data_IF_978211839719
#
_entry.id   IF_978211839719
#
_cell.length_a   1.000
_cell.length_b   1.000
_cell.length_c   1.000
_cell.angle_alpha   90.00
_cell.angle_beta   90.00
_cell.angle_gamma   90.00
#
_symmetry.space_group_name_H-M   'P 1'
#
loop_
_entity.id
_entity.type
_entity.pdbx_description
1 polymer ?
2 polymer ?
3 branched ?
4 branched ?
5 branched ?
6 non-polymer ?
7 non-polymer ?
8 water ?
#
loop_
_entity_poly.entity_id
_entity_poly.type
_entity_poly.pdbx_seq_one_letter_code
_entity_poly.pdbx_strand_id
2 'polyribonucleotide' 'CU' ?
#
# COMPACT_ATOMS: atom_id res chain seq x y z
N UNK A 2 5.33 12.08 15.68
CA UNK A 2 5.74 12.21 14.28
C UNK A 2 6.07 10.83 13.67
N UNK A 3 6.72 9.91 14.47
CA UNK A 3 7.12 8.54 14.09
C UNK A 3 5.96 7.52 14.13
N UNK A 4 4.77 7.96 14.63
CA UNK A 4 3.61 7.09 14.79
C UNK A 4 2.57 7.25 13.68
N UNK A 5 2.26 6.13 12.98
CA UNK A 5 1.26 6.10 11.92
C UNK A 5 -0.15 6.15 12.51
N UNK A 6 -1.00 7.02 12.00
CA UNK A 6 -2.39 7.06 12.41
C UNK A 6 -3.23 6.78 11.17
N UNK A 7 -3.87 5.60 11.15
CA UNK A 7 -4.73 5.18 10.04
C UNK A 7 -6.18 5.16 10.48
N UNK A 8 -7.08 5.47 9.54
CA UNK A 8 -8.52 5.42 9.81
C UNK A 8 -9.33 4.99 8.58
N UNK A 9 -10.61 4.66 8.80
CA UNK A 9 -11.53 4.24 7.76
C UNK A 9 -12.34 5.39 7.33
N UNK A 10 -12.75 5.43 6.04
CA UNK A 10 -13.65 6.43 5.47
C UNK A 10 -14.86 5.68 4.92
N UNK A 11 -16.04 6.29 5.02
CA UNK A 11 -17.29 5.68 4.53
C UNK A 11 -17.29 5.37 3.04
N UNK A 12 -18.09 4.35 2.66
CA UNK A 12 -18.27 3.88 1.29
C UNK A 12 -19.30 2.75 1.24
N UNK A 13 -20.48 3.02 0.64
CA UNK A 13 -21.53 2.01 0.46
C UNK A 13 -21.07 0.89 -0.50
N UNK A 14 -19.96 1.11 -1.20
CA UNK A 14 -19.43 0.14 -2.14
C UNK A 14 -18.62 -0.95 -1.50
N UNK A 15 -18.13 -0.71 -0.26
CA UNK A 15 -17.30 -1.69 0.47
C UNK A 15 -18.06 -2.41 1.55
N UNK A 16 -18.06 -3.75 1.48
CA UNK A 16 -18.69 -4.62 2.48
C UNK A 16 -17.91 -4.51 3.81
N UNK A 17 -18.65 -4.33 4.91
CA UNK A 17 -18.10 -4.23 6.26
C UNK A 17 -18.26 -2.83 6.84
N UNK A 18 -17.23 -2.37 7.60
CA UNK A 18 -17.24 -1.07 8.26
C UNK A 18 -17.56 0.12 7.34
N UNK A 19 -16.93 0.19 6.15
CA UNK A 19 -17.16 1.32 5.24
C UNK A 19 -18.66 1.54 4.94
N UNK A 20 -19.40 0.44 4.67
CA UNK A 20 -20.83 0.49 4.40
C UNK A 20 -21.58 0.94 5.67
N UNK A 21 -21.23 0.34 6.83
CA UNK A 21 -21.83 0.65 8.14
C UNK A 21 -21.68 2.12 8.49
N UNK A 22 -20.55 2.72 8.07
CA UNK A 22 -20.25 4.13 8.28
C UNK A 22 -21.14 4.97 7.38
N UNK A 23 -21.26 4.55 6.10
CA UNK A 23 -22.11 5.21 5.10
C UNK A 23 -23.52 5.25 5.65
N UNK A 24 -24.08 4.08 6.04
CA UNK A 24 -25.42 3.94 6.61
C UNK A 24 -25.60 4.79 7.85
N UNK A 25 -24.61 4.88 8.72
CA UNK A 25 -24.78 5.64 9.93
C UNK A 25 -24.42 7.14 9.81
N UNK A 26 -23.85 7.50 8.64
CA UNK A 26 -23.45 8.88 8.33
C UNK A 26 -22.22 9.36 9.08
N UNK A 27 -21.26 8.45 9.25
CA UNK A 27 -19.97 8.66 9.91
C UNK A 27 -19.02 8.76 8.72
N UNK A 28 -18.17 9.79 8.71
CA UNK A 28 -17.27 9.95 7.57
C UNK A 28 -15.93 9.22 7.74
N UNK A 29 -15.36 9.30 8.96
CA UNK A 29 -14.10 8.69 9.34
C UNK A 29 -14.18 8.09 10.74
N UNK A 30 -13.73 6.85 10.91
CA UNK A 30 -13.60 6.16 12.21
C UNK A 30 -12.15 5.63 12.29
N UNK A 31 -11.47 5.93 13.41
CA UNK A 31 -10.10 5.54 13.67
C UNK A 31 -9.90 4.04 13.54
N UNK A 32 -8.72 3.62 13.07
CA UNK A 32 -8.35 2.22 13.01
C UNK A 32 -7.33 2.03 14.09
N UNK A 33 -6.27 2.84 14.08
CA UNK A 33 -5.26 2.76 15.14
C UNK A 33 -4.14 3.75 15.04
N UNK A 34 -3.33 3.85 16.12
CA UNK A 34 -2.11 4.69 16.17
C UNK A 34 -0.97 3.71 16.32
N UNK A 35 -0.09 3.66 15.32
CA UNK A 35 0.98 2.68 15.29
C UNK A 35 2.39 3.19 15.43
N UNK A 36 3.03 2.85 16.56
CA UNK A 36 4.45 3.17 16.72
C UNK A 36 5.26 2.13 15.93
N UNK A 37 6.57 1.97 16.13
CA UNK A 37 7.26 0.94 15.33
C UNK A 37 7.31 -0.44 15.98
N UNK A 38 7.34 -0.50 17.30
CA UNK A 38 7.32 -1.75 18.06
C UNK A 38 5.90 -2.34 18.08
N UNK A 39 5.79 -3.65 17.77
CA UNK A 39 4.50 -4.34 17.86
C UNK A 39 4.49 -5.14 19.17
N UNK A 40 3.33 -5.47 19.69
CA UNK A 40 3.23 -6.10 21.00
C UNK A 40 2.93 -7.57 21.06
N UNK A 41 3.98 -8.35 20.90
CA UNK A 41 3.97 -9.79 21.01
C UNK A 41 3.81 -10.10 22.49
N UNK A 42 3.02 -11.13 22.77
CA UNK A 42 2.84 -11.63 24.13
C UNK A 42 1.67 -11.08 24.88
N UNK A 43 1.53 -11.53 26.14
CA UNK A 43 0.46 -11.18 27.07
C UNK A 43 0.50 -9.71 27.53
N UNK A 44 -0.61 -8.97 27.33
CA UNK A 44 -0.65 -7.55 27.76
C UNK A 44 -0.36 -7.23 29.23
N UNK A 45 0.20 -6.01 29.47
CA UNK A 45 0.46 -5.41 30.79
C UNK A 45 -0.89 -5.39 31.52
N UNK A 46 -1.92 -4.86 30.86
CA UNK A 46 -3.29 -4.72 31.36
C UNK A 46 -4.24 -5.22 30.31
N UNK A 47 -5.31 -5.94 30.72
CA UNK A 47 -6.34 -6.43 29.81
C UNK A 47 -7.45 -5.38 29.73
N UNK A 48 -7.61 -4.78 28.52
CA UNK A 48 -8.58 -3.73 28.26
C UNK A 48 -10.02 -4.21 28.44
N UNK A 49 -10.81 -3.45 29.19
CA UNK A 49 -12.23 -3.76 29.45
C UNK A 49 -13.13 -2.94 28.51
N UNK A 50 -14.35 -3.46 28.20
CA UNK A 50 -15.31 -2.78 27.30
C UNK A 50 -15.57 -1.32 27.71
N UNK A 51 -15.67 -1.09 29.01
CA UNK A 51 -15.88 0.25 29.54
C UNK A 51 -14.73 1.22 29.19
N UNK A 52 -13.47 0.74 29.28
CA UNK A 52 -12.33 1.59 28.96
C UNK A 52 -12.32 1.86 27.46
N UNK A 53 -12.69 0.85 26.64
CA UNK A 53 -12.65 0.97 25.19
C UNK A 53 -13.75 1.83 24.63
N UNK A 54 -14.92 1.80 25.29
CA UNK A 54 -16.04 2.63 24.89
C UNK A 54 -15.70 4.13 25.14
N UNK A 55 -14.62 4.42 25.89
CA UNK A 55 -14.21 5.81 26.15
C UNK A 55 -13.58 6.50 24.93
N UNK A 56 -13.30 5.72 23.84
CA UNK A 56 -12.79 6.25 22.57
C UNK A 56 -14.09 6.49 21.86
N UNK A 57 -14.66 7.69 22.09
CA UNK A 57 -15.95 8.08 21.54
C UNK A 57 -15.83 8.37 20.05
N UNK A 58 -16.70 7.74 19.26
CA UNK A 58 -16.71 7.95 17.83
C UNK A 58 -16.02 6.90 16.99
N UNK A 59 -15.17 6.09 17.63
CA UNK A 59 -14.47 5.01 16.93
C UNK A 59 -15.40 3.80 16.77
N UNK A 60 -15.63 3.38 15.53
CA UNK A 60 -16.46 2.21 15.22
C UNK A 60 -15.59 0.96 15.04
N UNK A 61 -16.03 -0.11 15.64
CA UNK A 61 -15.40 -1.40 15.52
C UNK A 61 -15.56 -1.88 14.06
N UNK A 62 -14.53 -2.52 13.50
CA UNK A 62 -14.55 -3.09 12.16
C UNK A 62 -15.28 -4.46 12.12
N UNK A 63 -15.58 -5.09 13.31
CA UNK A 63 -16.27 -6.37 13.41
C UNK A 63 -17.77 -6.30 13.23
N UNK A 64 -18.32 -7.12 12.32
CA UNK A 64 -19.76 -7.24 12.10
C UNK A 64 -20.44 -7.66 13.40
N UNK A 65 -19.78 -8.63 14.13
CA UNK A 65 -20.22 -9.26 15.37
C UNK A 65 -20.44 -8.36 16.57
N UNK A 66 -20.34 -7.03 16.42
CA UNK A 66 -20.66 -6.06 17.50
C UNK A 66 -21.54 -4.97 16.85
N UNK A 67 -21.99 -5.26 15.62
CA UNK A 67 -22.75 -4.38 14.73
C UNK A 67 -21.95 -3.08 14.55
N UNK A 68 -20.63 -3.20 14.31
CA UNK A 68 -19.71 -2.09 14.07
C UNK A 68 -19.77 -1.01 15.17
N UNK A 69 -19.66 -1.44 16.44
CA UNK A 69 -19.70 -0.55 17.60
C UNK A 69 -18.39 -0.63 18.40
N UNK A 70 -18.39 -1.43 19.45
CA UNK A 70 -17.25 -1.71 20.30
C UNK A 70 -17.33 -3.20 20.63
N UNK A 71 -16.22 -3.94 20.91
CA UNK A 71 -14.86 -3.51 21.16
C UNK A 71 -13.76 -4.25 20.45
N UNK A 72 -14.07 -5.34 19.71
CA UNK A 72 -13.09 -6.16 19.02
C UNK A 72 -11.93 -5.39 18.45
N UNK A 73 -12.17 -4.43 17.54
CA UNK A 73 -11.10 -3.64 16.92
C UNK A 73 -10.30 -2.83 17.96
N UNK A 74 -11.02 -2.05 18.80
CA UNK A 74 -10.44 -1.23 19.87
C UNK A 74 -9.51 -2.09 20.75
N UNK A 75 -9.99 -3.30 21.15
CA UNK A 75 -9.22 -4.23 21.98
C UNK A 75 -8.00 -4.76 21.23
N UNK A 76 -8.17 -5.11 19.96
CA UNK A 76 -7.07 -5.58 19.12
C UNK A 76 -5.92 -4.56 19.06
N UNK A 77 -6.24 -3.27 18.85
CA UNK A 77 -5.25 -2.20 18.78
C UNK A 77 -4.49 -2.05 20.08
N UNK A 78 -5.17 -2.20 21.22
CA UNK A 78 -4.47 -2.15 22.50
C UNK A 78 -3.50 -3.36 22.58
N UNK A 79 -4.01 -4.58 22.30
CA UNK A 79 -3.20 -5.78 22.35
C UNK A 79 -2.00 -5.75 21.38
N UNK A 80 -2.20 -5.43 20.09
CA UNK A 80 -1.12 -5.40 19.11
C UNK A 80 -0.19 -4.17 19.19
N UNK A 81 -0.67 -2.98 19.52
CA UNK A 81 0.17 -1.77 19.49
C UNK A 81 0.20 -0.94 20.78
N UNK A 82 -0.68 -1.22 21.73
CA UNK A 82 -0.83 -0.40 22.91
C UNK A 82 0.09 -0.66 24.08
N UNK A 83 -0.28 -1.61 24.92
CA UNK A 83 0.41 -1.97 26.15
C UNK A 83 1.92 -1.89 26.15
N UNK A 84 2.59 -2.49 25.17
CA UNK A 84 4.05 -2.51 25.13
C UNK A 84 4.67 -1.15 24.81
N UNK A 85 3.86 -0.17 24.36
CA UNK A 85 4.30 1.15 23.91
C UNK A 85 3.85 2.34 24.73
N UNK A 86 2.66 2.26 25.40
CA UNK A 86 2.06 3.33 26.21
C UNK A 86 2.05 2.95 27.68
N UNK A 87 2.39 1.68 27.97
CA UNK A 87 2.55 1.09 29.31
C UNK A 87 1.32 1.08 30.17
N UNK A 88 0.43 2.09 30.01
CA UNK A 88 -0.82 2.20 30.77
C UNK A 88 -2.00 2.57 29.90
N UNK A 89 -3.19 1.97 30.20
CA UNK A 89 -4.35 2.22 29.37
C UNK A 89 -4.81 3.70 29.28
N UNK A 90 -4.96 4.40 30.42
CA UNK A 90 -5.41 5.82 30.36
C UNK A 90 -4.70 6.74 29.30
N UNK A 91 -3.34 6.87 29.24
CA UNK A 91 -2.75 7.72 28.19
C UNK A 91 -3.14 7.34 26.75
N UNK A 92 -3.21 6.01 26.48
CA UNK A 92 -3.56 5.47 25.17
C UNK A 92 -4.97 5.90 24.83
N UNK A 93 -5.97 5.59 25.72
CA UNK A 93 -7.39 5.96 25.56
C UNK A 93 -7.52 7.46 25.29
N UNK A 94 -6.88 8.27 26.13
CA UNK A 94 -6.85 9.71 25.97
C UNK A 94 -6.41 10.13 24.57
N UNK A 95 -5.28 9.56 24.07
CA UNK A 95 -4.80 9.87 22.73
C UNK A 95 -5.73 9.36 21.57
N UNK A 96 -6.25 8.11 21.69
CA UNK A 96 -7.15 7.53 20.71
C UNK A 96 -8.43 8.33 20.62
N UNK A 97 -8.89 8.84 21.77
CA UNK A 97 -10.10 9.61 21.83
C UNK A 97 -9.94 11.02 21.21
N UNK A 98 -8.73 11.64 21.35
CA UNK A 98 -8.49 12.98 20.77
C UNK A 98 -8.35 12.91 19.25
N UNK A 99 -7.54 11.95 18.75
CA UNK A 99 -7.39 11.74 17.30
C UNK A 99 -8.76 11.51 16.64
N UNK A 100 -9.60 10.64 17.27
CA UNK A 100 -10.94 10.33 16.79
C UNK A 100 -11.82 11.56 16.84
N UNK A 101 -11.65 12.41 17.88
CA UNK A 101 -12.42 13.65 18.02
C UNK A 101 -12.12 14.58 16.87
N UNK A 102 -10.81 14.71 16.50
CA UNK A 102 -10.31 15.53 15.39
C UNK A 102 -10.85 14.97 14.08
N UNK A 103 -10.88 13.63 13.99
CA UNK A 103 -11.41 12.95 12.82
C UNK A 103 -12.87 13.30 12.68
N UNK A 104 -13.62 13.17 13.77
CA UNK A 104 -15.05 13.44 13.84
C UNK A 104 -15.39 14.89 13.48
N UNK A 105 -14.49 15.85 13.79
CA UNK A 105 -14.61 17.29 13.46
C UNK A 105 -14.50 17.50 11.94
N UNK A 106 -14.14 16.43 11.23
CA UNK A 106 -13.99 16.36 9.77
C UNK A 106 -12.63 16.81 9.30
N UNK A 107 -11.84 17.42 10.23
CA UNK A 107 -10.53 17.92 9.87
C UNK A 107 -9.26 17.18 10.42
N UNK A 108 -8.73 16.22 9.61
CA UNK A 108 -7.47 15.55 9.97
C UNK A 108 -6.31 16.36 9.43
N UNK A 109 -5.34 16.61 10.36
CA UNK A 109 -4.06 17.30 10.13
C UNK A 109 -3.64 17.19 8.63
N UNK A 110 -3.62 15.92 8.13
CA UNK A 110 -3.21 15.54 6.80
C UNK A 110 -3.92 14.24 6.45
N UNK A 111 -4.77 14.21 5.43
CA UNK A 111 -5.45 12.96 4.99
C UNK A 111 -4.64 12.43 3.81
N UNK A 112 -4.46 11.12 3.73
CA UNK A 112 -3.58 10.53 2.73
C UNK A 112 -4.01 9.11 2.40
N UNK A 113 -4.52 8.86 1.17
CA UNK A 113 -5.00 7.52 0.73
C UNK A 113 -4.08 6.33 1.06
N UNK A 114 -4.69 5.19 1.42
CA UNK A 114 -4.00 3.93 1.75
C UNK A 114 -4.53 2.85 0.83
N UNK A 115 -5.88 2.74 0.74
CA UNK A 115 -6.57 1.75 -0.08
C UNK A 115 -7.78 2.35 -0.72
N UNK A 116 -7.97 2.03 -2.00
CA UNK A 116 -9.10 2.48 -2.78
C UNK A 116 -9.89 1.32 -3.30
N UNK A 117 -11.08 1.66 -3.76
CA UNK A 117 -12.01 0.81 -4.45
C UNK A 117 -12.33 1.66 -5.66
N UNK A 118 -11.74 1.34 -6.84
CA UNK A 118 -12.00 2.13 -8.04
C UNK A 118 -13.43 1.92 -8.51
N UNK A 119 -14.23 3.01 -8.51
CA UNK A 119 -15.61 2.97 -8.97
C UNK A 119 -15.61 3.32 -10.44
N UNK A 120 -15.90 2.32 -11.30
CA UNK A 120 -15.93 2.49 -12.76
C UNK A 120 -16.99 3.51 -13.19
N UNK A 121 -18.20 3.45 -12.60
CA UNK A 121 -19.32 4.37 -12.86
C UNK A 121 -19.00 5.84 -12.63
N UNK A 122 -18.06 6.15 -11.74
CA UNK A 122 -17.73 7.54 -11.41
C UNK A 122 -16.31 7.95 -11.76
N UNK A 123 -15.51 7.04 -12.35
CA UNK A 123 -14.11 7.27 -12.73
C UNK A 123 -13.33 7.91 -11.54
N UNK A 124 -13.64 7.40 -10.31
CA UNK A 124 -13.08 7.84 -9.04
C UNK A 124 -12.49 6.72 -8.21
N UNK A 125 -11.32 6.98 -7.64
CA UNK A 125 -10.68 6.09 -6.71
C UNK A 125 -11.31 6.42 -5.37
N UNK A 126 -12.35 5.66 -4.97
CA UNK A 126 -13.03 5.83 -3.68
C UNK A 126 -12.09 5.30 -2.58
N UNK A 127 -11.71 6.20 -1.65
CA UNK A 127 -10.77 5.89 -0.55
C UNK A 127 -11.50 5.25 0.62
N UNK A 128 -11.12 3.99 0.93
CA UNK A 128 -11.65 3.17 2.02
C UNK A 128 -10.89 3.40 3.34
N UNK A 129 -9.55 3.50 3.29
CA UNK A 129 -8.68 3.74 4.44
C UNK A 129 -7.66 4.86 4.13
N UNK A 130 -7.27 5.67 5.12
CA UNK A 130 -6.29 6.76 4.95
C UNK A 130 -5.37 6.89 6.13
N UNK A 131 -4.29 7.67 6.01
CA UNK A 131 -3.34 7.93 7.11
C UNK A 131 -2.77 9.35 7.16
N UNK A 132 -2.11 9.75 8.26
CA UNK A 132 -1.59 11.12 8.40
C UNK A 132 -0.30 11.43 7.61
N UNK A 133 0.23 10.44 6.85
CA UNK A 133 1.50 10.53 6.12
C UNK A 133 1.41 9.76 4.82
N UNK A 134 2.19 10.06 3.72
CA UNK A 134 2.07 9.26 2.48
C UNK A 134 2.57 7.81 2.60
N UNK A 135 1.99 6.91 1.76
CA UNK A 135 2.25 5.47 1.74
C UNK A 135 1.92 4.81 0.37
N UNK A 136 2.57 3.67 -0.02
CA UNK A 136 2.21 3.00 -1.27
C UNK A 136 0.75 2.64 -1.30
N UNK A 137 0.03 2.91 -2.42
CA UNK A 137 -1.41 2.62 -2.48
C UNK A 137 -1.73 1.20 -2.86
N UNK A 138 -3.01 0.77 -2.68
CA UNK A 138 -3.52 -0.57 -2.96
C UNK A 138 -4.96 -0.43 -3.52
N UNK A 139 -5.13 -0.72 -4.79
CA UNK A 139 -6.44 -0.67 -5.43
C UNK A 139 -6.85 0.67 -5.98
N UNK A 140 -5.87 1.57 -6.15
CA UNK A 140 -6.08 2.90 -6.69
C UNK A 140 -5.57 2.91 -8.12
N UNK A 141 -6.47 3.19 -9.09
CA UNK A 141 -6.18 3.29 -10.52
C UNK A 141 -5.26 4.51 -10.78
N UNK A 142 -4.25 4.36 -11.70
CA UNK A 142 -3.35 5.49 -12.00
C UNK A 142 -3.97 6.65 -12.77
N UNK A 143 -3.69 7.86 -12.28
CA UNK A 143 -4.19 9.09 -12.87
C UNK A 143 -5.64 9.41 -12.63
N UNK A 144 -6.41 8.52 -11.95
CA UNK A 144 -7.81 8.81 -11.65
C UNK A 144 -7.97 9.61 -10.33
N UNK A 145 -8.98 10.50 -10.26
CA UNK A 145 -9.20 11.34 -9.07
C UNK A 145 -9.67 10.57 -7.81
N UNK A 146 -9.40 11.11 -6.60
CA UNK A 146 -9.74 10.45 -5.34
C UNK A 146 -10.96 11.00 -4.65
N UNK A 147 -11.77 10.10 -4.04
CA UNK A 147 -12.93 10.51 -3.25
C UNK A 147 -12.73 10.16 -1.78
N UNK A 148 -12.49 11.20 -0.98
CA UNK A 148 -12.28 11.07 0.45
C UNK A 148 -13.60 11.37 1.21
N UNK A 149 -14.44 10.30 1.36
CA UNK A 149 -15.72 10.41 2.07
C UNK A 149 -16.55 11.53 1.45
N UNK A 150 -16.45 11.67 0.11
CA UNK A 150 -17.15 12.70 -0.64
C UNK A 150 -16.24 13.77 -1.23
N UNK A 151 -15.30 14.28 -0.41
CA UNK A 151 -14.36 15.32 -0.84
C UNK A 151 -13.49 14.83 -2.02
N UNK A 152 -13.57 15.55 -3.20
CA UNK A 152 -12.78 15.27 -4.45
C UNK A 152 -11.38 15.89 -4.43
N UNK A 153 -10.36 15.05 -4.50
CA UNK A 153 -8.97 15.44 -4.39
C UNK A 153 -8.21 14.84 -5.56
N UNK A 154 -7.33 15.65 -6.21
CA UNK A 154 -6.58 15.17 -7.36
C UNK A 154 -5.53 14.11 -7.04
N UNK A 155 -4.67 14.38 -6.07
CA UNK A 155 -3.61 13.45 -5.67
C UNK A 155 -3.98 12.39 -4.64
N UNK A 156 -3.04 11.49 -4.28
CA UNK A 156 -3.35 10.47 -3.25
C UNK A 156 -3.49 11.13 -1.88
N UNK A 157 -2.60 12.07 -1.60
CA UNK A 157 -2.56 12.84 -0.38
C UNK A 157 -3.38 14.11 -0.60
N UNK A 158 -3.55 14.94 0.42
CA UNK A 158 -4.32 16.18 0.30
C UNK A 158 -3.57 17.44 0.90
N UNK A 159 -2.22 17.50 0.71
CA UNK A 159 -1.38 18.55 1.28
C UNK A 159 0.09 18.53 0.75
N UNK A 160 0.91 19.61 1.06
CA UNK A 160 2.36 19.84 0.84
C UNK A 160 2.91 19.73 -0.57
N UNK B 2 5.59 -11.18 4.56
CA UNK B 2 5.53 -9.77 4.13
C UNK B 2 5.83 -8.70 5.25
N UNK B 3 6.39 -7.53 4.82
CA UNK B 3 6.75 -6.35 5.63
C UNK B 3 6.68 -5.06 4.73
N UNK B 4 7.48 -5.12 3.64
CA UNK B 4 7.79 -4.19 2.57
C UNK B 4 7.28 -4.78 1.24
N UNK B 5 6.56 -3.96 0.45
CA UNK B 5 6.05 -4.36 -0.87
C UNK B 5 7.20 -4.41 -1.89
N UNK B 6 7.30 -5.49 -2.64
CA UNK B 6 8.27 -5.58 -3.71
C UNK B 6 7.46 -5.76 -4.99
N UNK B 7 7.49 -4.74 -5.87
CA UNK B 7 6.80 -4.78 -7.14
C UNK B 7 7.80 -4.85 -8.28
N UNK B 8 7.44 -5.52 -9.37
CA UNK B 8 8.28 -5.62 -10.55
C UNK B 8 7.45 -5.69 -11.84
N UNK B 9 8.12 -5.51 -12.98
CA UNK B 9 7.50 -5.57 -14.29
C UNK B 9 7.75 -6.92 -14.89
N UNK B 10 6.83 -7.40 -15.73
CA UNK B 10 6.95 -8.64 -16.47
C UNK B 10 6.85 -8.28 -17.96
N UNK B 11 7.61 -9.00 -18.82
CA UNK B 11 7.60 -8.76 -20.28
C UNK B 11 6.24 -8.94 -20.91
N UNK B 12 6.03 -8.22 -22.02
CA UNK B 12 4.82 -8.23 -22.84
C UNK B 12 4.96 -7.35 -24.07
N UNK B 13 5.01 -7.96 -25.29
CA UNK B 13 5.09 -7.21 -26.55
C UNK B 13 3.80 -6.38 -26.80
N UNK B 14 2.77 -6.66 -26.04
CA UNK B 14 1.49 -5.99 -26.16
C UNK B 14 1.42 -4.66 -25.45
N UNK B 15 2.35 -4.40 -24.48
CA UNK B 15 2.37 -3.15 -23.74
C UNK B 15 3.50 -2.23 -24.18
N UNK B 16 3.13 -0.98 -24.55
CA UNK B 16 4.08 0.05 -24.95
C UNK B 16 4.92 0.49 -23.70
N UNK B 17 6.24 0.58 -23.88
CA UNK B 17 7.17 0.97 -22.83
C UNK B 17 8.07 -0.16 -22.40
N UNK B 18 8.37 -0.21 -21.09
CA UNK B 18 9.25 -1.23 -20.52
C UNK B 18 8.87 -2.69 -20.86
N UNK B 19 7.56 -3.06 -20.77
CA UNK B 19 7.12 -4.44 -21.03
C UNK B 19 7.54 -4.97 -22.39
N UNK B 20 7.44 -4.10 -23.42
CA UNK B 20 7.84 -4.43 -24.79
C UNK B 20 9.38 -4.55 -24.84
N UNK B 21 10.11 -3.56 -24.25
CA UNK B 21 11.57 -3.52 -24.21
C UNK B 21 12.14 -4.78 -23.57
N UNK B 22 11.42 -5.31 -22.57
CA UNK B 22 11.81 -6.54 -21.86
C UNK B 22 11.62 -7.72 -22.78
N UNK B 23 10.46 -7.77 -23.48
CA UNK B 23 10.11 -8.81 -24.45
C UNK B 23 11.23 -8.88 -25.50
N UNK B 24 11.54 -7.73 -26.13
CA UNK B 24 12.58 -7.59 -27.13
C UNK B 24 13.93 -8.03 -26.63
N UNK B 25 14.27 -7.68 -25.39
CA UNK B 25 15.59 -8.06 -24.89
C UNK B 25 15.66 -9.44 -24.24
N UNK B 26 14.49 -10.07 -24.07
CA UNK B 26 14.38 -11.42 -23.50
C UNK B 26 14.57 -11.47 -22.00
N UNK B 27 14.09 -10.43 -21.31
CA UNK B 27 14.10 -10.27 -19.86
C UNK B 27 12.69 -10.60 -19.43
N UNK B 28 12.53 -11.46 -18.43
CA UNK B 28 11.18 -11.82 -18.00
C UNK B 28 10.59 -10.89 -16.94
N UNK B 29 11.41 -10.51 -15.96
CA UNK B 29 11.04 -9.62 -14.86
C UNK B 29 12.16 -8.64 -14.57
N UNK B 30 11.82 -7.35 -14.40
CA UNK B 30 12.75 -6.28 -13.98
C UNK B 30 12.08 -5.56 -12.81
N UNK B 31 12.82 -5.42 -11.72
CA UNK B 31 12.38 -4.77 -10.48
C UNK B 31 11.85 -3.37 -10.73
N UNK B 32 10.86 -2.97 -9.95
CA UNK B 32 10.33 -1.61 -10.01
C UNK B 32 10.79 -0.98 -8.74
N UNK B 33 10.54 -1.61 -7.59
CA UNK B 33 11.01 -1.10 -6.30
C UNK B 33 10.65 -1.93 -5.10
N UNK B 34 11.28 -1.60 -3.94
CA UNK B 34 10.97 -2.23 -2.64
C UNK B 34 10.41 -1.12 -1.80
N UNK B 35 9.15 -1.27 -1.38
CA UNK B 35 8.44 -0.21 -0.67
C UNK B 35 8.10 -0.46 0.77
N UNK B 36 8.73 0.27 1.68
CA UNK B 36 8.36 0.17 3.09
C UNK B 36 7.08 0.98 3.31
N UNK B 37 6.72 1.36 4.54
CA UNK B 37 5.48 2.10 4.71
C UNK B 37 5.67 3.61 4.62
N UNK B 38 6.85 4.12 5.07
CA UNK B 38 7.17 5.55 4.99
C UNK B 38 7.59 5.91 3.56
N UNK B 39 6.94 6.93 2.97
CA UNK B 39 7.34 7.46 1.67
C UNK B 39 8.27 8.61 2.03
N UNK B 40 9.38 8.70 1.32
CA UNK B 40 10.33 9.72 1.63
C UNK B 40 9.86 11.07 1.28
N UNK B 41 9.97 11.91 2.26
CA UNK B 41 9.59 13.31 2.22
C UNK B 41 10.79 14.08 2.81
N UNK B 42 11.12 15.19 2.17
CA UNK B 42 12.23 16.00 2.61
C UNK B 42 13.47 15.78 1.78
N UNK B 43 14.58 16.41 2.16
CA UNK B 43 15.82 16.31 1.40
C UNK B 43 16.60 15.07 1.79
N UNK B 44 16.97 14.22 0.79
CA UNK B 44 17.72 13.01 1.09
C UNK B 44 19.01 13.18 1.89
N UNK B 45 19.44 12.04 2.40
CA UNK B 45 20.65 11.84 3.17
C UNK B 45 21.82 11.86 2.20
N UNK B 46 21.73 11.08 1.10
CA UNK B 46 22.75 10.94 0.08
C UNK B 46 22.09 11.02 -1.29
N UNK B 47 22.74 11.70 -2.26
CA UNK B 47 22.26 11.80 -3.65
C UNK B 47 22.89 10.66 -4.46
N UNK B 48 22.04 9.73 -4.93
CA UNK B 48 22.46 8.56 -5.69
C UNK B 48 23.10 8.91 -7.00
N UNK B 49 24.27 8.30 -7.27
CA UNK B 49 25.04 8.49 -8.50
C UNK B 49 24.80 7.34 -9.48
N UNK B 50 24.96 7.61 -10.81
CA UNK B 50 24.77 6.60 -11.86
C UNK B 50 25.57 5.32 -11.60
N UNK B 51 26.79 5.46 -11.12
CA UNK B 51 27.64 4.32 -10.78
C UNK B 51 27.03 3.43 -9.70
N UNK B 52 26.46 4.03 -8.64
CA UNK B 52 25.85 3.26 -7.57
C UNK B 52 24.60 2.58 -8.09
N UNK B 53 23.83 3.26 -8.96
CA UNK B 53 22.57 2.71 -9.47
C UNK B 53 22.76 1.60 -10.49
N UNK B 54 23.83 1.69 -11.27
CA UNK B 54 24.16 0.66 -12.24
C UNK B 54 24.56 -0.66 -11.50
N UNK B 55 24.82 -0.59 -10.18
CA UNK B 55 25.16 -1.78 -9.40
C UNK B 55 23.97 -2.72 -9.15
N UNK B 56 22.72 -2.28 -9.48
CA UNK B 56 21.53 -3.11 -9.39
C UNK B 56 21.51 -3.72 -10.77
N UNK B 57 22.19 -4.86 -10.93
CA UNK B 57 22.30 -5.55 -12.22
C UNK B 57 21.06 -6.28 -12.54
N UNK B 58 20.59 -6.05 -13.77
CA UNK B 58 19.37 -6.68 -14.25
C UNK B 58 18.12 -5.85 -14.19
N UNK B 59 18.15 -4.76 -13.41
CA UNK B 59 17.01 -3.87 -13.31
C UNK B 59 17.01 -2.89 -14.47
N UNK B 60 15.89 -2.87 -15.22
CA UNK B 60 15.71 -2.00 -16.37
C UNK B 60 14.91 -0.77 -15.98
N UNK B 61 15.33 0.40 -16.50
CA UNK B 61 14.66 1.68 -16.28
C UNK B 61 13.37 1.66 -17.06
N UNK B 62 12.33 2.20 -16.47
CA UNK B 62 11.04 2.33 -17.13
C UNK B 62 11.01 3.49 -18.14
N UNK B 63 12.04 4.40 -18.11
CA UNK B 63 12.18 5.56 -19.00
C UNK B 63 12.68 5.25 -20.39
N UNK B 64 11.93 5.78 -21.38
CA UNK B 64 12.15 5.75 -22.83
C UNK B 64 13.49 6.41 -23.16
N UNK B 65 13.80 7.48 -22.43
CA UNK B 65 14.94 8.37 -22.55
C UNK B 65 16.29 7.79 -22.12
N UNK B 66 16.38 6.51 -21.72
CA UNK B 66 17.67 5.88 -21.35
C UNK B 66 17.73 4.55 -22.08
N UNK B 67 16.76 4.38 -23.01
CA UNK B 67 16.53 3.17 -23.80
C UNK B 67 16.32 2.00 -22.83
N UNK B 68 15.51 2.24 -21.78
CA UNK B 68 15.16 1.23 -20.77
C UNK B 68 16.38 0.55 -20.12
N UNK B 69 17.35 1.38 -19.65
CA UNK B 69 18.58 0.90 -19.01
C UNK B 69 18.70 1.41 -17.58
N UNK B 70 19.45 2.50 -17.37
CA UNK B 70 19.66 3.18 -16.10
C UNK B 70 19.67 4.68 -16.43
N UNK B 71 19.32 5.62 -15.51
CA UNK B 71 19.03 5.47 -14.09
C UNK B 71 17.76 6.10 -13.56
N UNK B 72 17.05 6.90 -14.40
CA UNK B 72 15.79 7.57 -14.06
C UNK B 72 14.93 6.86 -12.98
N UNK B 73 14.48 5.58 -13.26
CA UNK B 73 13.65 4.77 -12.35
C UNK B 73 14.40 4.42 -11.07
N UNK B 74 15.63 3.84 -11.20
CA UNK B 74 16.49 3.46 -10.10
C UNK B 74 16.67 4.67 -9.15
N UNK B 75 16.95 5.88 -9.69
CA UNK B 75 17.14 7.10 -8.90
C UNK B 75 15.87 7.51 -8.18
N UNK B 76 14.73 7.43 -8.89
CA UNK B 76 13.43 7.75 -8.35
C UNK B 76 13.11 6.89 -7.11
N UNK B 77 13.37 5.58 -7.18
CA UNK B 77 13.14 4.65 -6.09
C UNK B 77 13.98 4.99 -4.88
N UNK B 78 15.23 5.40 -5.07
CA UNK B 78 16.06 5.83 -3.95
C UNK B 78 15.44 7.09 -3.32
N UNK B 79 15.15 8.10 -4.14
CA UNK B 79 14.58 9.34 -3.67
C UNK B 79 13.23 9.16 -2.98
N UNK B 80 12.25 8.48 -3.59
CA UNK B 80 10.93 8.28 -3.00
C UNK B 80 10.86 7.23 -1.83
N UNK B 81 11.65 6.15 -1.87
CA UNK B 81 11.56 5.07 -0.87
C UNK B 81 12.85 4.68 -0.19
N UNK B 82 13.97 4.96 -0.84
CA UNK B 82 15.28 4.56 -0.37
C UNK B 82 15.81 5.25 0.88
N UNK B 83 16.23 6.52 0.75
CA UNK B 83 16.94 7.29 1.77
C UNK B 83 16.43 7.28 3.23
N UNK B 84 15.19 7.68 3.42
CA UNK B 84 14.52 7.79 4.70
C UNK B 84 14.24 6.42 5.40
N UNK B 85 14.65 5.30 4.81
CA UNK B 85 14.33 3.99 5.38
C UNK B 85 15.51 3.06 5.54
N UNK B 86 16.52 3.23 4.70
CA UNK B 86 17.72 2.41 4.67
C UNK B 86 18.92 3.21 5.15
N UNK B 87 18.73 4.55 5.29
CA UNK B 87 19.68 5.54 5.78
C UNK B 87 20.96 5.65 5.00
N UNK B 88 21.44 4.56 4.36
CA UNK B 88 22.67 4.55 3.55
C UNK B 88 22.49 3.82 2.23
N UNK B 89 23.12 4.32 1.16
CA UNK B 89 22.96 3.70 -0.15
C UNK B 89 23.43 2.25 -0.26
N UNK B 90 24.63 1.89 0.22
CA UNK B 90 25.08 0.48 0.13
C UNK B 90 24.07 -0.61 0.58
N UNK B 91 23.47 -0.60 1.78
CA UNK B 91 22.47 -1.66 2.10
C UNK B 91 21.30 -1.75 1.12
N UNK B 92 20.80 -0.58 0.65
CA UNK B 92 19.69 -0.50 -0.31
C UNK B 92 20.11 -1.17 -1.60
N UNK B 93 21.25 -0.74 -2.22
CA UNK B 93 21.79 -1.31 -3.47
C UNK B 93 21.93 -2.81 -3.35
N UNK B 94 22.56 -3.26 -2.25
CA UNK B 94 22.74 -4.67 -1.95
C UNK B 94 21.41 -5.42 -2.01
N UNK B 95 20.35 -4.88 -1.33
CA UNK B 95 19.02 -5.50 -1.34
C UNK B 95 18.33 -5.48 -2.71
N UNK B 96 18.38 -4.33 -3.42
CA UNK B 96 17.78 -4.18 -4.75
C UNK B 96 18.42 -5.12 -5.75
N UNK B 97 19.71 -5.34 -5.59
CA UNK B 97 20.45 -6.20 -6.48
C UNK B 97 20.15 -7.69 -6.21
N UNK B 98 19.90 -8.09 -4.94
CA UNK B 98 19.57 -9.51 -4.60
C UNK B 98 18.17 -9.85 -5.03
N UNK B 99 17.18 -8.98 -4.73
CA UNK B 99 15.79 -9.18 -5.17
C UNK B 99 15.73 -9.34 -6.71
N UNK B 100 16.44 -8.45 -7.45
CA UNK B 100 16.52 -8.49 -8.90
C UNK B 100 17.21 -9.77 -9.36
N UNK B 101 18.22 -10.25 -8.60
CA UNK B 101 18.92 -11.49 -8.92
C UNK B 101 17.97 -12.66 -8.81
N UNK B 102 17.14 -12.71 -7.74
CA UNK B 102 16.12 -13.73 -7.49
C UNK B 102 15.05 -13.66 -8.59
N UNK B 103 14.67 -12.43 -8.99
CA UNK B 103 13.71 -12.23 -10.08
C UNK B 103 14.28 -12.86 -11.34
N UNK B 104 15.49 -12.42 -11.78
CA UNK B 104 16.21 -12.91 -12.96
C UNK B 104 16.35 -14.44 -12.96
N UNK B 105 16.47 -15.09 -11.77
CA UNK B 105 16.55 -16.55 -11.63
C UNK B 105 15.23 -17.19 -12.04
N UNK B 106 14.21 -16.35 -12.22
CA UNK B 106 12.86 -16.76 -12.61
C UNK B 106 11.96 -17.09 -11.43
N UNK B 107 12.58 -17.23 -10.25
CA UNK B 107 11.88 -17.64 -9.05
C UNK B 107 11.60 -16.60 -7.90
N UNK B 108 10.43 -15.90 -7.98
CA UNK B 108 9.99 -15.07 -6.85
C UNK B 108 9.09 -15.98 -5.95
N UNK B 109 9.37 -16.12 -4.63
CA UNK B 109 8.53 -17.03 -3.81
C UNK B 109 7.02 -16.64 -3.65
N UNK B 110 6.63 -15.52 -4.28
CA UNK B 110 5.27 -14.99 -4.23
C UNK B 110 5.10 -14.03 -5.39
N UNK B 111 4.64 -14.53 -6.56
CA UNK B 111 4.31 -13.65 -7.69
C UNK B 111 2.85 -13.35 -7.50
N UNK B 112 2.42 -12.12 -7.71
CA UNK B 112 1.03 -11.76 -7.44
C UNK B 112 0.62 -10.62 -8.33
N UNK B 113 -0.25 -10.86 -9.33
CA UNK B 113 -0.70 -9.86 -10.31
C UNK B 113 -1.13 -8.51 -9.72
N UNK B 114 -0.80 -7.42 -10.43
CA UNK B 114 -1.12 -6.04 -10.04
C UNK B 114 -1.94 -5.41 -11.17
N UNK B 115 -1.43 -5.54 -12.41
CA UNK B 115 -2.06 -5.00 -13.60
C UNK B 115 -1.94 -5.96 -14.76
N UNK B 116 -3.02 -6.11 -15.51
CA UNK B 116 -3.08 -6.98 -16.69
C UNK B 116 -3.44 -6.19 -17.91
N UNK B 117 -3.22 -6.85 -19.04
CA UNK B 117 -3.61 -6.45 -20.38
C UNK B 117 -4.30 -7.70 -20.90
N UNK B 118 -5.65 -7.69 -20.96
CA UNK B 118 -6.35 -8.86 -21.50
C UNK B 118 -5.98 -9.04 -23.00
N UNK B 119 -5.52 -10.25 -23.36
CA UNK B 119 -5.20 -10.59 -24.75
C UNK B 119 -6.34 -11.45 -25.27
N UNK B 120 -7.15 -10.86 -26.18
CA UNK B 120 -8.31 -11.52 -26.80
C UNK B 120 -7.89 -12.81 -27.55
N UNK B 121 -6.81 -12.73 -28.36
CA UNK B 121 -6.26 -13.84 -29.14
C UNK B 121 -5.88 -15.07 -28.31
N UNK B 122 -5.54 -14.89 -27.04
CA UNK B 122 -5.11 -16.01 -26.20
C UNK B 122 -6.01 -16.28 -25.01
N UNK B 123 -7.12 -15.50 -24.85
CA UNK B 123 -8.07 -15.64 -23.72
C UNK B 123 -7.31 -15.69 -22.37
N UNK B 124 -6.26 -14.85 -22.28
CA UNK B 124 -5.36 -14.71 -21.13
C UNK B 124 -5.20 -13.29 -20.62
N UNK B 125 -5.19 -13.15 -19.29
CA UNK B 125 -4.89 -11.90 -18.62
C UNK B 125 -3.38 -11.86 -18.54
N UNK B 126 -2.74 -11.16 -19.51
CA UNK B 126 -1.29 -10.99 -19.56
C UNK B 126 -0.91 -9.99 -18.45
N UNK B 127 -0.08 -10.45 -17.50
CA UNK B 127 0.36 -9.65 -16.34
C UNK B 127 1.55 -8.77 -16.71
N UNK B 128 1.35 -7.44 -16.58
CA UNK B 128 2.35 -6.40 -16.87
C UNK B 128 3.22 -6.09 -15.63
N UNK B 129 2.60 -5.98 -14.44
CA UNK B 129 3.26 -5.70 -13.18
C UNK B 129 2.78 -6.69 -12.10
N UNK B 130 3.69 -7.10 -11.17
CA UNK B 130 3.35 -8.02 -10.09
C UNK B 130 3.98 -7.62 -8.78
N UNK B 131 3.35 -8.05 -7.67
CA UNK B 131 3.76 -7.80 -6.30
C UNK B 131 4.30 -9.09 -5.68
N UNK B 132 4.49 -9.09 -4.34
CA UNK B 132 4.92 -10.25 -3.54
C UNK B 132 3.88 -10.51 -2.42
N UNK B 133 2.76 -9.76 -2.50
CA UNK B 133 1.60 -9.85 -1.61
C UNK B 133 0.34 -9.55 -2.45
N UNK B 134 -0.86 -10.09 -2.11
CA UNK B 134 -2.05 -9.81 -2.93
C UNK B 134 -2.53 -8.37 -2.89
N UNK B 135 -3.22 -7.96 -3.99
CA UNK B 135 -3.75 -6.61 -4.21
C UNK B 135 -4.95 -6.61 -5.22
N UNK B 136 -5.93 -5.67 -5.10
CA UNK B 136 -6.99 -5.58 -6.12
C UNK B 136 -6.37 -5.31 -7.50
N UNK B 137 -6.86 -6.03 -8.52
CA UNK B 137 -6.28 -5.92 -9.86
C UNK B 137 -6.80 -4.75 -10.66
N UNK B 138 -6.16 -4.46 -11.81
CA UNK B 138 -6.46 -3.38 -12.75
C UNK B 138 -6.25 -3.88 -14.18
N UNK B 139 -7.35 -4.05 -14.92
CA UNK B 139 -7.30 -4.50 -16.31
C UNK B 139 -7.28 -6.00 -16.50
N UNK B 140 -7.69 -6.75 -15.46
CA UNK B 140 -7.72 -8.20 -15.50
C UNK B 140 -9.18 -8.62 -15.61
N UNK B 141 -9.52 -9.32 -16.70
CA UNK B 141 -10.86 -9.84 -17.01
C UNK B 141 -11.26 -10.89 -15.98
N UNK B 142 -12.48 -10.77 -15.43
CA UNK B 142 -13.00 -11.72 -14.44
C UNK B 142 -13.12 -13.11 -15.11
N UNK B 143 -12.81 -14.16 -14.35
CA UNK B 143 -12.88 -15.54 -14.82
C UNK B 143 -12.12 -15.81 -16.10
N UNK B 144 -10.81 -15.58 -16.05
CA UNK B 144 -9.87 -15.85 -17.13
C UNK B 144 -8.53 -16.30 -16.52
N UNK B 145 -7.69 -16.94 -17.32
CA UNK B 145 -6.40 -17.37 -16.79
C UNK B 145 -5.30 -16.29 -16.91
N UNK B 146 -4.25 -16.33 -16.04
CA UNK B 146 -3.17 -15.34 -16.00
C UNK B 146 -1.86 -15.78 -16.67
N UNK B 147 -1.21 -14.84 -17.38
CA UNK B 147 0.05 -15.13 -18.05
C UNK B 147 1.25 -14.25 -17.58
N UNK B 148 1.92 -14.71 -16.50
CA UNK B 148 3.11 -14.06 -15.94
C UNK B 148 4.37 -14.46 -16.77
N UNK B 149 4.84 -13.53 -17.63
CA UNK B 149 6.05 -13.71 -18.45
C UNK B 149 6.20 -15.09 -19.13
N UNK B 150 5.08 -15.81 -19.25
CA UNK B 150 5.02 -17.15 -19.85
C UNK B 150 4.31 -18.19 -18.99
N UNK B 151 4.63 -18.21 -17.68
CA UNK B 151 4.04 -19.17 -16.75
C UNK B 151 2.53 -18.92 -16.62
N UNK B 152 1.69 -19.96 -16.95
CA UNK B 152 0.21 -19.96 -16.88
C UNK B 152 -0.31 -20.30 -15.48
N UNK B 153 -1.04 -19.38 -14.88
CA UNK B 153 -1.53 -19.51 -13.51
C UNK B 153 -3.05 -19.23 -13.50
N UNK B 154 -3.82 -20.05 -12.77
CA UNK B 154 -5.26 -19.87 -12.71
C UNK B 154 -5.71 -18.62 -11.99
N UNK B 155 -5.23 -18.43 -10.75
CA UNK B 155 -5.55 -17.29 -9.90
C UNK B 155 -4.72 -16.03 -10.12
N UNK B 156 -5.05 -14.91 -9.43
CA UNK B 156 -4.23 -13.68 -9.59
C UNK B 156 -2.85 -13.84 -8.96
N UNK B 157 -2.83 -14.45 -7.79
CA UNK B 157 -1.61 -14.75 -7.09
C UNK B 157 -1.09 -16.11 -7.57
N UNK B 158 0.25 -16.29 -7.48
CA UNK B 158 1.00 -17.46 -7.96
C UNK B 158 1.32 -18.42 -6.81
N UNK B 159 1.26 -17.93 -5.54
CA UNK B 159 1.54 -18.72 -4.34
C UNK B 159 0.73 -18.20 -3.17
X LIG E 1 4.13 7.81 19.70
X LIG E 1 3.49 8.71 20.76
X LIG E 1 4.05 8.64 22.18
X LIG E 1 4.27 7.18 22.61
X LIG E 1 4.86 6.35 21.47
X LIG E 1 4.87 4.88 21.79
X LIG E 1 2.29 10.51 19.57
X LIG E 1 2.22 12.00 19.37
X LIG E 1 3.31 10.09 20.33
X LIG E 1 3.11 9.25 23.06
X LIG E 1 5.21 7.16 23.68
X LIG E 1 4.08 6.50 20.26
X LIG E 1 5.93 4.22 21.09
X LIG E 1 1.46 9.74 19.07
X LIG E 2 4.75 6.81 25.00
X LIG E 2 5.94 6.46 25.88
X LIG E 2 5.52 6.20 27.34
X LIG E 2 4.48 7.20 27.86
X LIG E 2 3.45 7.59 26.80
X LIG E 2 2.62 8.79 27.21
X LIG E 2 7.53 5.31 24.34
X LIG E 2 8.09 3.99 23.93
X LIG E 2 6.65 5.30 25.37
X LIG E 2 6.69 6.25 28.16
X LIG E 2 3.74 6.58 28.90
X LIG E 2 4.11 7.94 25.58
X LIG E 2 1.65 9.11 26.20
X LIG E 2 7.83 6.35 23.75
X LIG E 3 4.09 6.89 30.23
X LIG E 3 2.85 6.78 31.11
X LIG E 3 3.18 7.14 32.56
X LIG E 3 4.45 6.42 33.05
X LIG E 3 5.59 6.48 32.03
X LIG E 3 6.79 5.62 32.37
X LIG E 3 2.32 5.46 31.01
X LIG E 3 2.06 6.82 33.38
X LIG E 3 4.88 7.02 34.28
X LIG E 3 5.11 6.05 30.74
X LIG E 3 7.88 5.78 31.45
X LIG E 4 1.52 7.81 34.28
X LIG E 4 -0.02 7.94 34.14
X LIG E 4 -0.78 6.70 34.60
X LIG E 4 0.07 5.87 35.54
X LIG E 4 0.88 6.81 36.43
X LIG E 4 1.63 6.13 37.55
X LIG E 4 -0.40 8.31 32.81
X LIG E 4 -1.22 5.92 33.49
X LIG E 4 -0.75 5.02 36.33
X LIG E 4 1.87 7.52 35.64
X LIG E 4 2.76 6.89 37.96
X LIG E 5 2.63 7.70 39.11
X LIG E 5 3.35 9.03 38.84
X LIG E 5 2.52 10.04 38.03
X LIG E 5 1.03 9.98 38.37
X LIG E 5 0.81 9.23 39.68
X LIG E 5 -0.64 9.15 40.09
X LIG E 5 4.58 8.76 38.19
X LIG E 5 2.71 9.84 36.64
X LIG E 5 0.47 11.29 38.42
X LIG E 5 1.28 7.88 39.57
X LIG E 5 -1.41 8.30 39.24
X LIG F 1 -6.18 17.92 16.93
X LIG F 1 -4.73 17.56 17.22
X LIG F 1 -3.99 18.77 17.79
X LIG F 1 -4.18 20.00 16.91
X LIG F 1 -5.67 20.28 16.68
X LIG F 1 -5.94 21.39 15.70
X LIG F 1 -4.51 15.17 17.87
X LIG F 1 -4.57 14.22 19.02
X LIG F 1 -4.73 16.47 18.18
X LIG F 1 -2.60 18.47 17.87
X LIG F 1 -3.58 21.13 17.54
X LIG F 1 -6.29 19.10 16.13
X LIG F 1 -5.44 21.07 14.40
X LIG F 1 -4.27 14.80 16.73
X LIG F 2 -2.42 21.75 16.98
X LIG F 2 -2.24 23.10 17.67
X LIG F 2 -0.90 23.79 17.42
X LIG F 2 0.27 22.80 17.47
X LIG F 2 -0.05 21.52 16.71
X LIG F 2 1.02 20.45 16.87
X LIG F 2 -4.43 24.18 17.92
X LIG F 2 -5.44 25.08 17.28
X LIG F 2 -3.33 23.96 17.22
X LIG F 2 -0.72 24.77 18.44
X LIG F 2 1.40 23.42 16.87
X LIG F 2 -1.26 20.95 17.20
X LIG F 2 1.45 19.94 15.62
X LIG F 2 -4.63 23.67 19.02
X LIG G 1 12.11 -3.51 4.98
X LIG G 1 13.46 -4.23 4.98
X LIG G 1 14.37 -3.71 6.09
X LIG G 1 14.46 -2.19 6.09
X LIG G 1 13.07 -1.55 5.99
X LIG G 1 13.12 -0.06 5.79
X LIG G 1 13.11 -6.43 3.96
X LIG G 1 13.03 -7.91 4.23
X LIG G 1 13.38 -5.68 5.02
X LIG G 1 15.66 -4.29 5.84
X LIG G 1 15.05 -1.74 7.31
X LIG G 1 12.33 -2.10 4.89
X LIG G 1 11.90 0.56 6.19
X LIG G 1 12.91 -5.97 2.84
X LIG G 2 16.31 -1.06 7.28
X LIG G 2 16.52 -0.29 8.58
X LIG G 2 17.86 0.44 8.57
X LIG G 2 19.02 -0.47 8.14
X LIG G 2 18.61 -1.26 6.89
X LIG G 2 19.61 -2.27 6.40
X LIG G 2 14.32 0.42 9.44
X LIG G 2 13.25 1.47 9.32
X LIG G 2 15.43 0.66 8.72
X LIG G 2 18.12 0.95 9.88
X LIG G 2 20.12 0.36 7.78
X LIG G 2 17.39 -1.97 7.17
X LIG G 2 19.07 -3.03 5.31
X LIG G 2 14.19 -0.59 10.13
X LIG G 3 21.20 0.56 8.68
X LIG G 3 22.43 0.90 7.85
X LIG G 3 23.62 1.19 8.76
X LIG G 3 23.27 2.26 9.78
X LIG G 3 21.99 1.89 10.53
X LIG G 3 21.50 2.96 11.47
X LIG G 3 22.14 2.05 7.07
X LIG G 3 24.77 1.55 7.98
X LIG G 3 24.33 2.43 10.72
X LIG G 3 20.93 1.65 9.57
X LIG G 3 20.09 2.90 11.68
X LIG G 4 26.01 0.85 8.23
X LIG G 4 26.59 0.22 6.96
X LIG G 4 27.08 1.26 5.94
X LIG G 4 27.63 2.49 6.65
X LIG G 4 28.09 2.12 8.06
X LIG G 4 28.76 3.26 8.80
X LIG G 4 25.73 -0.75 6.36
X LIG G 4 26.04 1.61 5.04
X LIG G 4 28.72 3.03 5.89
X LIG G 4 26.96 1.72 8.85
X LIG G 4 28.69 3.05 10.21
X LIG G 5 29.85 2.57 10.84
X LIG G 5 29.53 1.26 11.61
X LIG G 5 30.43 0.10 11.19
X LIG G 5 31.91 0.47 11.15
X LIG G 5 32.12 1.92 10.69
X LIG G 5 33.31 2.12 9.80
X LIG G 5 28.15 0.90 11.46
X LIG G 5 30.01 -0.44 9.94
X LIG G 5 32.52 0.29 12.42
X LIG G 5 30.96 2.37 9.97
X LIG G 5 33.62 3.50 9.69
X LIG G 6 19.67 2.96 13.02
X LIG G 6 19.58 1.51 13.54
X LIG G 6 18.44 1.34 14.55
X LIG G 6 17.09 1.73 13.95
X LIG G 6 17.23 2.86 12.92
X LIG G 6 16.05 3.80 12.95
X LIG G 6 20.81 1.13 14.14
X LIG G 6 18.69 2.07 15.74
X LIG G 6 16.46 0.62 13.32
X LIG G 6 18.41 3.64 13.16
X LIG G 6 14.84 3.06 12.87
X LIG G 7 16.20 -0.51 14.12
X LIG G 7 16.60 -1.79 13.41
X LIG G 7 16.50 -2.93 14.42
X LIG G 7 15.11 -2.99 15.05
X LIG G 7 14.61 -1.63 15.54
X LIG G 7 15.19 -1.17 16.86
X LIG G 7 17.92 -1.72 12.87
X LIG G 7 17.52 -2.84 15.43
X LIG G 7 14.19 -3.52 14.10
X LIG G 7 14.85 -0.60 14.56
X LIG G 7 14.83 -2.01 17.95
X LIG H 1 24.66 -8.12 -7.63
X LIG H 1 25.77 -8.64 -6.74
X LIG H 1 26.74 -9.35 -7.67
X LIG H 1 26.07 -10.60 -8.22
X LIG H 1 24.67 -10.27 -8.78
X LIG H 1 23.79 -11.49 -8.87
X LIG H 1 26.74 -6.54 -5.82
X LIG H 1 27.12 -5.89 -4.53
X LIG H 1 26.48 -7.84 -5.74
X LIG H 1 27.95 -9.68 -6.99
X LIG H 1 26.87 -11.20 -9.22
X LIG H 1 23.98 -9.34 -7.93
X LIG H 1 23.57 -12.06 -7.58
X LIG H 1 26.67 -5.91 -6.89
X LIG H 2 27.37 -12.52 -9.02
X LIG H 2 28.29 -12.78 -10.20
X LIG H 2 29.20 -14.00 -10.05
X LIG H 2 29.84 -14.02 -8.66
X LIG H 2 28.81 -13.81 -7.56
X LIG H 2 29.43 -13.69 -6.18
X LIG H 2 27.26 -11.93 -12.28
X LIG H 2 26.24 -12.21 -13.34
X LIG H 2 27.46 -12.92 -11.39
X LIG H 2 30.22 -13.90 -11.02
X LIG H 2 30.51 -15.27 -8.47
X LIG H 2 28.08 -12.59 -7.78
X LIG H 2 30.24 -12.53 -6.06
X LIG H 2 27.89 -10.87 -12.24
X LIG I 1 4.94 -7.17 -31.39
X LIG I 1 4.76 -8.27 -32.42
X LIG I 1 4.77 -7.70 -33.83
X LIG I 1 3.73 -6.60 -33.98
X LIG I 1 3.97 -5.54 -32.90
X LIG I 1 2.98 -4.39 -32.90
X LIG I 1 5.47 -10.52 -31.72
X LIG I 1 6.45 -11.62 -32.03
X LIG I 1 5.74 -9.33 -32.28
X LIG I 1 4.56 -8.72 -34.80
X LIG I 1 3.79 -6.05 -35.29
X LIG I 1 3.94 -6.15 -31.61
X LIG I 1 1.74 -4.73 -32.29
X LIG I 1 4.49 -10.71 -31.01
X LIG I 2 2.64 -6.16 -36.14
X LIG I 2 2.77 -5.10 -37.24
X LIG I 2 1.63 -5.21 -38.26
X LIG I 2 1.44 -6.65 -38.72
X LIG I 2 1.33 -7.59 -37.52
X LIG I 2 1.21 -9.05 -37.90
X LIG I 2 3.80 -3.05 -36.31
X LIG I 2 3.52 -1.74 -35.63
X LIG I 2 2.73 -3.79 -36.59
X LIG I 2 1.95 -4.37 -39.36
X LIG I 2 0.24 -6.75 -39.50
X LIG I 2 2.49 -7.46 -36.69
X LIG I 2 2.42 -9.56 -38.43
X LIG I 2 4.95 -3.41 -36.56
X LIG J 1 -27.12 -2.12 13.89
X LIG J 1 -28.48 -2.50 14.47
X LIG J 1 -29.52 -1.95 13.50
X LIG J 1 -29.50 -0.43 13.59
X LIG J 1 -28.08 0.08 13.36
X LIG J 1 -27.86 1.54 13.71
X LIG J 1 -28.80 -4.95 14.27
X LIG J 1 -29.03 -6.20 15.05
X LIG J 1 -28.83 -3.82 14.97
X LIG J 1 -30.81 -2.46 13.80
X LIG J 1 -30.43 0.19 12.69
X LIG J 1 -27.11 -0.70 14.11
X LIG J 1 -27.50 1.77 15.07
X LIG J 1 -28.60 -4.96 13.06
X LIG K 1 -13.23 11.96 24.57
X LIG K 1 -13.15 12.78 25.85
X LIG K 1 -14.41 13.61 26.13
X LIG K 1 -15.06 14.19 24.86
X LIG K 1 -14.76 13.37 23.61
X LIG K 1 -15.01 14.07 22.30
X LIG K 1 -11.74 11.69 27.54
X LIG K 1 -11.59 10.44 28.36
X LIG K 1 -12.92 11.83 26.93
X LIG K 1 -14.03 14.67 27.00
X LIG K 1 -16.47 14.18 25.04
X LIG K 1 -13.39 12.96 23.59
X LIG K 1 -15.17 13.10 21.26
X LIG K 1 -10.83 12.51 27.45
X LIG L 1 -12.35 -10.01 22.99
X LIG L 1 -13.16 -10.31 21.74
X LIG L 1 -13.05 -8.77 23.42
X LIG L 1 -12.71 -10.93 24.04
X LIG L 1 -11.00 -9.78 22.56
X LIG M 1 -5.96 -9.67 19.35
X LIG M 1 -6.28 -9.89 20.81
X LIG M 1 -6.03 -11.15 19.04
X LIG M 1 -6.97 -8.98 18.71
X LIG M 1 -4.66 -9.08 19.05
X LIG N 1 -3.46 -3.74 12.61
X LIG N 1 -3.36 -5.19 13.07
X LIG N 1 -2.16 -3.39 11.77
X LIG N 1 -4.48 -3.68 11.66
X LIG N 1 -3.62 -2.98 13.77
X LIG O 1 6.50 4.81 -7.10
X LIG O 1 5.82 3.83 -8.08
X LIG O 1 7.84 4.17 -6.75
X LIG O 1 6.70 5.90 -8.00
X LIG O 1 5.74 4.96 -5.86
X LIG P 1 12.41 12.04 -8.60
X LIG P 1 11.82 13.27 -7.90
X LIG P 1 12.43 10.97 -7.52
X LIG P 1 11.40 11.61 -9.53
X LIG P 1 13.77 12.29 -8.97
#
# INVERSE_FOLDING_TARGET
>A
RSENITQWNLQDNGTEGIQRAMFQRGVNRSLKGIWPEKICTGVPSHLATDTELKAIHGMMDASEKTNYTCCRLQRHEWNKHGWCNWYNIEPWILLMNKTQANLTEGQPLRECAVTCRYDRDSDLNVVTQARDSPTPLTGCKKGKNFSFAGILVQGPCNFEIAVSDVL
>B
RSENITQWNLQDNGTEGIQRAMFQRGVNRSLKGIWPEKICTGVPSHLATDTELKAIHGMMDASEKTNYTCCRLQRHEWNKHGWCNWYNIEPWILLMNKTQANLTEGQPLRECAVTCRYDRDSDLNVVTQARDSPTPLTGCKKGKNFSFAGILVQGPCNFEIAVSDVL
>E hetero
1 NAG C1 C2 C3 C4 C5 C6 C7 C8 N2 O3 O4 O5 O6 O7
2 NAG C1 C2 C3 C4 C5 C6 C7 C8 N2 O3 O4 O5 O6 O7
3 BMA C1 C2 C3 C4 C5 C6 O2 O3 O4 O5 O6
4 BMA C1 C2 C3 C4 C5 C6 O2 O3 O4 O5 O6
5 BMA C1 C2 C3 C4 C5 C6 O2 O3 O4 O5 O6
>F hetero
1 NAG C1 C2 C3 C4 C5 C6 C7 C8 N2 O3 O4 O5 O6 O7
2 NAG C1 C2 C3 C4 C5 C6 C7 C8 N2 O3 O4 O5 O6 O7
>G hetero
1 NAG C1 C2 C3 C4 C5 C6 C7 C8 N2 O3 O4 O5 O6 O7
2 NAG C1 C2 C3 C4 C5 C6 C7 C8 N2 O3 O4 O5 O6 O7
3 BMA C1 C2 C3 C4 C5 C6 O2 O3 O4 O5 O6
4 BMA C1 C2 C3 C4 C5 C6 O2 O3 O4 O5 O6
5 BMA C1 C2 C3 C4 C5 C6 O2 O3 O4 O5 O6
6 MAN C1 C2 C3 C4 C5 C6 O2 O3 O4 O5 O6
7 MAN C1 C2 C3 C4 C5 C6 O2 O3 O4 O5 O6
>H hetero
1 NAG C1 C2 C3 C4 C5 C6 C7 C8 N2 O3 O4 O5 O6 O7
2 NAG C1 C2 C3 C4 C5 C6 C7 C8 N2 O3 O4 O5 O6 O7
>I hetero
1 NAG C1 C2 C3 C4 C5 C6 C7 C8 N2 O3 O4 O5 O6 O7
2 NAG C1 C2 C3 C4 C5 C6 C7 C8 N2 O3 O4 O5 O6 O7
>J hetero
1 NAG C1 C2 C3 C4 C5 C6 C7 C8 N2 O3 O4 O5 O6 O7
>K hetero
1 NAG C1 C2 C3 C4 C5 C6 C7 C8 N2 O3 O4 O5 O6 O7
>L hetero
1 SO4 S O1 O2 O3 O4
>M hetero
1 SO4 S O1 O2 O3 O4
>N hetero
1 SO4 S O1 O2 O3 O4
>O hetero
1 SO4 S O1 O2 O3 O4
>P hetero
1 SO4 S O1 O2 O3 O4
#
